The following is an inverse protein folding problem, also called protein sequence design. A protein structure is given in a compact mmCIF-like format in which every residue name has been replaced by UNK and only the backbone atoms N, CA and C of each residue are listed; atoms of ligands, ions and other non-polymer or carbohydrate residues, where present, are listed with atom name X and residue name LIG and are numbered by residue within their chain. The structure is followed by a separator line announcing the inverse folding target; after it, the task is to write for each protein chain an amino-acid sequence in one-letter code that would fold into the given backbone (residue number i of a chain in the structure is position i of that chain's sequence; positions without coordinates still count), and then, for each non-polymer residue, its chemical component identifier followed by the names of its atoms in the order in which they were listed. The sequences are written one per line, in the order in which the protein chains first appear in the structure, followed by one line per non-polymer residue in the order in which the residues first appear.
data_IF_215087584439
#
_entry.id   IF_215087584439
#
_cell.length_a   1.000
_cell.length_b   1.000
_cell.length_c   1.000
_cell.angle_alpha   90.00
_cell.angle_beta   90.00
_cell.angle_gamma   90.00
#
_symmetry.space_group_name_H-M   'P 1'
#
loop_
_entity.id
_entity.type
_entity.pdbx_description
1 polymer ?
#
# COMPACT_ATOMS: atom_id res chain seq x y z
N UNK A 1 -2.31 -4.14 -6.54
CA UNK A 1 -2.59 -2.25 -6.29
C UNK A 1 -2.03 -2.19 -5.57
N UNK A 2 -1.55 -0.33 -6.26
CA UNK A 2 -0.92 0.15 -4.92
C UNK A 2 -1.55 1.81 -5.52
N UNK A 3 -2.09 2.46 -3.87
CA UNK A 3 -2.81 3.69 -3.77
C UNK A 3 -2.38 4.14 -2.10
N UNK A 4 -3.44 5.30 -2.65
CA UNK A 4 -3.90 6.26 -1.10
C UNK A 4 -4.51 5.67 -0.34
N UNK A 5 -5.54 5.47 -0.90
CA UNK A 5 -7.10 5.61 -0.15
C UNK A 5 -7.65 3.97 -0.28
N UNK A 6 -8.21 3.34 1.24
CA UNK A 6 -8.40 2.12 1.50
C UNK A 6 -9.62 2.07 0.86
N UNK A 7 -10.72 2.52 0.85
CA UNK A 7 -12.09 2.19 0.45
C UNK A 7 -12.41 1.96 -1.09
N UNK A 8 -11.29 2.76 -1.76
CA UNK A 8 -11.12 2.06 -3.46
C UNK A 8 -10.16 1.20 -3.94
N UNK A 9 -9.17 1.85 -3.47
CA UNK A 9 -7.69 0.66 -4.15
C UNK A 9 -7.30 -0.39 -3.62
N UNK A 10 -7.90 -0.46 -2.16
CA UNK A 10 -7.39 -2.01 -1.80
C UNK A 10 -8.40 -2.80 -1.15
N UNK A 11 -9.63 -2.22 -1.28
CA UNK A 11 -10.74 -2.79 -1.26
C UNK A 11 -11.01 -3.76 -2.87
N UNK A 12 -10.68 -2.93 -3.92
CA UNK A 12 -10.87 -3.52 -5.35
C UNK A 12 -9.84 -4.02 -5.62
N UNK A 13 -8.56 -4.37 -4.84
CA UNK A 13 -7.48 -4.77 -5.24
C UNK A 13 -7.58 -6.37 -4.59
N UNK A 14 -8.11 -6.56 -3.12
CA UNK A 14 -8.61 -7.58 -2.22
C UNK A 14 -9.50 -8.16 -3.24
N UNK A 15 -10.32 -7.05 -3.74
CA UNK A 15 -11.81 -8.08 -4.44
C UNK A 15 -11.48 -8.62 -5.94
N UNK A 16 -10.47 -8.40 -6.41
CA UNK A 16 -9.97 -8.93 -7.50
C UNK A 16 -8.50 -10.31 -7.18
N UNK A 17 -8.40 -10.56 -6.05
CA UNK A 17 -7.39 -11.15 -5.68
C UNK A 17 -5.97 -10.35 -5.87
N UNK A 18 -5.64 -9.62 -5.88
CA UNK A 18 -4.41 -8.89 -6.81
C UNK A 18 -4.00 -8.47 -4.88
N UNK A 19 -2.52 -8.70 -4.85
CA UNK A 19 -1.73 -7.97 -3.29
C UNK A 19 -2.00 -6.30 -3.63
N UNK A 20 -1.96 -5.91 -1.96
CA UNK A 20 -2.66 -4.57 -1.92
C UNK A 20 -1.93 -3.86 -1.34
N UNK A 21 -0.97 -2.52 -1.43
CA UNK A 21 -0.31 -1.70 -0.85
C UNK A 21 -1.04 -0.26 -0.93
N UNK A 22 -0.80 0.34 0.37
CA UNK A 22 -1.30 1.97 0.44
C UNK A 22 0.08 2.76 0.87
N UNK A 23 0.04 3.54 0.47
CA UNK A 23 1.44 4.94 0.35
C UNK A 23 0.59 5.68 1.53
N UNK A 24 1.52 6.04 2.49
CA UNK A 24 1.19 6.88 3.05
C UNK A 24 1.45 8.97 3.00
N UNK A 25 1.76 8.99 1.63
CA UNK A 25 1.95 10.21 1.05
C UNK A 25 0.42 10.42 1.06
N UNK A 26 -0.35 9.95 0.56
CA UNK A 26 -1.50 10.57 0.24
C UNK A 26 -2.44 11.01 1.41
N UNK A 27 -4.03 10.54 1.21
CA UNK A 27 -4.70 10.82 2.03
C UNK A 27 -5.53 9.68 3.21
N UNK A 28 -4.81 8.06 3.45
CA UNK A 28 -4.70 7.75 4.38
C UNK A 28 -3.14 8.20 5.52
N UNK A 29 -4.26 7.86 6.82
CA UNK A 29 -2.94 7.94 7.65
C UNK A 29 -2.47 6.90 8.20
N UNK A 30 -1.55 6.34 8.95
CA UNK A 30 -0.74 5.33 9.35
C UNK A 30 -1.63 4.70 10.59
N UNK A 31 -2.48 5.27 11.16
CA UNK A 31 -3.58 4.74 11.96
C UNK A 31 -4.01 4.04 11.42
N UNK A 32 -5.02 4.72 10.39
CA UNK A 32 -6.30 4.35 9.39
C UNK A 32 -6.03 2.99 8.83
N UNK A 33 -4.54 3.16 8.37
CA UNK A 33 -3.94 1.76 7.43
C UNK A 33 -3.69 0.58 8.18
N UNK A 34 -3.14 0.70 9.49
CA UNK A 34 -3.52 -0.07 10.68
C UNK A 34 -5.12 -0.85 11.32
N UNK A 35 -5.73 0.48 11.71
CA UNK A 35 -6.68 -0.34 11.44
C UNK A 35 -8.10 -1.03 10.45
N UNK A 36 -7.83 -0.55 9.62
CA UNK A 36 -8.37 -1.25 8.24
C UNK A 36 -8.60 -2.68 8.26
N UNK A 37 -10.04 -2.41 7.61
CA UNK A 37 -10.38 -4.33 7.40
C UNK A 37 -11.40 -3.87 5.95
N UNK A 38 -10.97 -4.54 5.26
CA UNK A 38 -9.53 -5.49 5.37
C UNK A 38 -8.01 -4.87 4.89
N UNK A 39 -7.37 -5.17 5.94
CA UNK A 39 -6.06 -5.02 6.14
C UNK A 39 -5.61 -4.95 4.27
N UNK A 40 -4.59 -3.68 4.53
CA UNK A 40 -3.30 -4.11 2.95
C UNK A 40 -2.50 -4.54 3.32
N UNK A 41 -1.82 -5.37 2.29
CA UNK A 41 -0.60 -6.33 2.33
C UNK A 41 0.35 -5.85 2.77
N UNK A 42 0.57 -4.75 2.30
CA UNK A 42 1.90 -3.65 2.73
C UNK A 42 1.11 -1.81 2.59
N UNK A 43 1.79 -1.25 3.75
CA UNK A 43 1.52 -0.25 4.47
C UNK A 43 3.51 0.30 4.15
N UNK A 44 3.09 1.31 3.74
CA UNK A 44 4.62 2.01 2.68
C UNK A 44 4.59 3.24 2.98
N UNK A 45 5.74 3.67 3.65
CA UNK A 45 5.50 5.59 4.03
C UNK A 45 5.91 6.35 2.78
N UNK A 46 6.28 5.53 1.43
CA UNK A 46 6.69 6.23 0.56
C UNK A 46 6.89 5.39 -1.07
N UNK A 47 6.24 5.64 -1.90
CA UNK A 47 6.07 5.01 -3.26
C UNK A 47 7.78 4.44 -3.47
N UNK A 48 9.01 4.98 -3.34
CA UNK A 48 10.69 4.44 -3.61
C UNK A 48 10.76 3.08 -2.53
N UNK A 49 9.44 2.92 -1.99
CA UNK A 49 9.96 1.52 -1.22
C UNK A 49 9.32 0.37 -1.82
N UNK A 50 8.93 0.60 -3.06
CA UNK A 50 8.54 -0.84 -3.95
C UNK A 50 9.69 -1.05 -4.74
N UNK A 51 10.63 0.02 -4.99
CA UNK A 51 11.90 -0.25 -5.86
C UNK A 51 12.78 -1.35 -5.04
N UNK A 52 13.53 -2.14 -5.66
CA UNK A 52 14.84 -3.07 -4.98
C UNK A 52 15.96 -2.08 -5.03
N UNK A 53 16.33 -2.46 -3.66
CA UNK A 53 17.73 -1.21 -3.63
C UNK A 53 18.82 -1.57 -4.35
N UNK A 54 19.14 -0.34 -4.64
CA UNK A 54 20.03 -0.24 -6.10
C UNK A 54 20.98 -0.60 -5.92
N UNK A 55 21.59 -0.32 -4.17
CA UNK A 55 22.54 -0.61 -4.35
C UNK A 55 23.36 -2.48 -4.47
N UNK A 56 22.02 -3.10 -4.86
CA UNK A 56 22.65 -4.32 -5.38
C UNK A 56 22.45 -4.84 -6.68
N UNK A 57 22.55 -3.90 -7.07
CA UNK A 57 22.64 -3.93 -8.95
C UNK A 57 24.43 -3.74 -9.27
N UNK A 58 25.24 -4.61 -9.33
CA UNK A 58 26.62 -5.28 -9.03
C UNK A 58 26.73 -6.42 -10.04
#
# INVERSE_FOLDING_TARGET
VVGDRLETDIAMGRASGMATAVVLTGVTTPEAALAADPQPDYILERLDQLLPDQSRAG
#
